data_IF_988622167255
#
_entry.id   IF_988622167255
#
_cell.length_a   1.000
_cell.length_b   1.000
_cell.length_c   1.000
_cell.angle_alpha   90.00
_cell.angle_beta   90.00
_cell.angle_gamma   90.00
#
_symmetry.space_group_name_H-M   'P 1'
#
loop_
_entity.id
_entity.type
_entity.pdbx_description
1 polymer ?
#
# COMPACT_ATOMS: atom_id res chain seq x y z
N UNK A 1 -60.09 -25.15 -1.47
CA UNK A 1 -59.86 -25.07 -0.39
C UNK A 1 -58.86 -25.32 0.84
N UNK A 2 -57.90 -24.95 0.22
CA UNK A 2 -56.70 -25.57 0.55
C UNK A 2 -55.39 -24.83 1.18
N UNK A 3 -55.51 -23.32 0.80
CA UNK A 3 -54.00 -22.83 0.40
C UNK A 3 -53.94 -21.80 1.55
N UNK A 4 -55.05 -21.79 2.61
CA UNK A 4 -55.25 -21.31 3.34
C UNK A 4 -54.04 -21.65 5.23
N UNK A 5 -54.51 -23.12 4.87
CA UNK A 5 -53.43 -23.62 6.01
C UNK A 5 -52.24 -23.57 5.80
N UNK A 6 -51.86 -23.52 5.09
CA UNK A 6 -50.38 -23.39 5.39
C UNK A 6 -49.62 -22.14 5.65
N UNK A 7 -50.30 -21.34 5.78
CA UNK A 7 -50.02 -19.75 6.50
C UNK A 7 -50.01 -19.70 7.56
N UNK A 8 -50.93 -20.14 7.96
CA UNK A 8 -51.39 -20.59 9.62
C UNK A 8 -50.57 -21.17 10.30
N UNK A 9 -50.09 -22.41 9.89
CA UNK A 9 -48.97 -23.08 10.20
C UNK A 9 -47.29 -22.88 10.15
N UNK A 10 -47.06 -21.86 8.99
CA UNK A 10 -45.73 -21.15 9.12
C UNK A 10 -45.51 -20.26 10.13
N UNK A 11 -46.68 -19.44 10.60
CA UNK A 11 -46.73 -18.75 11.51
C UNK A 11 -46.71 -19.28 12.66
N UNK A 12 -47.24 -20.12 13.15
CA UNK A 12 -47.40 -20.74 14.42
C UNK A 12 -46.03 -21.29 14.66
N UNK A 13 -44.97 -21.71 13.43
CA UNK A 13 -43.76 -21.91 13.60
C UNK A 13 -42.70 -21.03 13.93
N UNK A 14 -43.00 -20.07 13.45
CA UNK A 14 -42.44 -18.92 14.22
C UNK A 14 -43.10 -17.83 15.36
N UNK A 15 -44.08 -18.14 16.06
CA UNK A 15 -44.20 -17.82 17.38
C UNK A 15 -43.88 -18.51 18.07
N UNK A 16 -43.41 -20.05 17.68
CA UNK A 16 -42.75 -21.05 18.67
C UNK A 16 -41.38 -21.35 18.82
N UNK A 17 -40.73 -20.06 17.98
CA UNK A 17 -38.85 -20.32 18.20
C UNK A 17 -38.94 -18.84 18.91
N UNK A 18 -39.77 -18.02 19.10
CA UNK A 18 -39.69 -17.13 19.95
C UNK A 18 -39.83 -16.67 21.24
N UNK A 19 -40.33 -17.99 21.90
CA UNK A 19 -40.52 -18.74 23.10
C UNK A 19 -39.39 -19.29 23.52
N UNK A 20 -38.60 -20.05 22.49
CA UNK A 20 -37.69 -20.84 23.21
C UNK A 20 -36.20 -20.00 23.39
N UNK A 21 -36.26 -18.60 23.29
CA UNK A 21 -35.18 -18.01 23.43
C UNK A 21 -35.85 -17.30 24.45
N UNK A 22 -37.00 -17.25 25.24
CA UNK A 22 -36.85 -16.40 26.25
C UNK A 22 -36.89 -17.22 27.86
N UNK A 23 -36.13 -18.03 27.86
CA UNK A 23 -35.50 -19.20 28.86
C UNK A 23 -34.03 -18.92 29.16
N UNK A 24 -33.41 -18.17 29.24
CA UNK A 24 -31.92 -18.14 29.97
C UNK A 24 -30.96 -17.02 30.39
N UNK A 25 -30.74 -16.95 31.33
CA UNK A 25 -29.81 -16.41 32.24
C UNK A 25 -30.24 -14.64 32.39
N UNK A 26 -30.45 -14.67 33.93
CA UNK A 26 -30.83 -13.48 34.99
C UNK A 26 -29.18 -13.47 34.65
N UNK A 27 -28.60 -11.93 34.42
CA UNK A 27 -27.32 -11.69 35.36
C UNK A 27 -27.49 -9.68 35.68
N UNK A 28 -27.60 -9.65 36.55
CA UNK A 28 -27.21 -8.68 37.45
C UNK A 28 -26.94 -7.04 36.55
N UNK A 29 -27.93 -6.01 35.93
CA UNK A 29 -27.83 -4.92 35.51
C UNK A 29 -27.47 -3.98 36.42
N UNK A 30 -26.24 -3.39 37.45
CA UNK A 30 -25.91 -2.34 37.99
C UNK A 30 -26.42 -1.40 37.53
N UNK A 31 -27.16 -0.10 37.67
CA UNK A 31 -27.44 0.92 37.19
C UNK A 31 -26.14 1.75 37.91
N UNK A 32 -25.31 2.28 36.81
CA UNK A 32 -24.85 3.49 37.03
C UNK A 32 -25.43 4.32 35.82
N UNK A 33 -25.71 5.82 36.00
CA UNK A 33 -26.14 6.63 35.97
C UNK A 33 -25.26 7.14 34.95
N UNK A 34 -25.45 7.16 33.40
CA UNK A 34 -25.11 8.31 32.40
C UNK A 34 -25.63 9.33 32.31
N UNK A 35 -24.49 10.22 32.95
CA UNK A 35 -24.96 11.41 32.40
C UNK A 35 -24.92 11.93 31.20
N UNK A 36 -25.91 12.51 30.64
CA UNK A 36 -26.37 13.39 29.25
C UNK A 36 -25.00 14.32 29.21
N UNK A 37 -23.77 13.50 29.11
CA UNK A 37 -22.72 14.65 28.40
C UNK A 37 -23.06 14.77 26.87
N UNK A 38 -23.51 15.94 26.01
CA UNK A 38 -23.51 16.18 25.15
C UNK A 38 -21.55 16.36 25.04
N UNK A 39 -20.78 15.50 25.10
CA UNK A 39 -19.94 15.87 24.02
C UNK A 39 -20.34 16.30 22.58
N UNK A 40 -20.00 17.79 22.40
CA UNK A 40 -19.78 18.31 21.38
C UNK A 40 -18.60 18.00 20.96
N UNK A 41 -18.98 17.31 19.77
CA UNK A 41 -17.35 16.69 19.26
C UNK A 41 -17.42 17.77 18.05
N UNK A 42 -16.11 18.91 19.08
CA UNK A 42 -15.55 19.78 18.91
C UNK A 42 -14.20 19.20 17.47
N UNK A 43 -14.95 19.13 16.31
CA UNK A 43 -14.05 18.98 15.19
C UNK A 43 -12.84 20.14 15.24
N UNK A 44 -12.29 19.99 16.44
CA UNK A 44 -10.49 20.23 16.01
C UNK A 44 -10.26 19.92 14.89
N UNK A 45 -9.83 20.76 14.14
CA UNK A 45 -9.31 21.04 12.84
C UNK A 45 -8.07 20.75 13.41
N UNK A 46 -7.40 19.59 13.47
CA UNK A 46 -6.01 19.21 12.94
C UNK A 46 -5.64 19.49 12.08
N UNK A 47 -4.74 20.57 12.25
CA UNK A 47 -4.32 21.14 10.90
C UNK A 47 -3.17 19.88 10.69
N UNK A 48 -3.96 19.39 9.33
CA UNK A 48 -2.68 18.25 8.91
C UNK A 48 -1.50 19.02 8.47
N UNK A 49 -0.45 18.86 9.33
CA UNK A 49 0.56 19.26 9.57
C UNK A 49 0.99 18.15 8.20
N UNK A 50 1.83 18.93 7.56
CA UNK A 50 2.47 17.69 6.45
C UNK A 50 3.47 16.54 7.18
N UNK A 51 2.87 15.39 7.03
CA UNK A 51 3.53 13.99 8.21
C UNK A 51 4.57 14.15 7.15
N UNK A 52 6.10 14.42 7.76
CA UNK A 52 6.97 14.70 7.02
C UNK A 52 7.59 13.66 6.29
N UNK A 53 8.09 14.37 4.53
CA UNK A 53 8.00 13.36 3.49
C UNK A 53 9.03 12.48 4.24
N UNK A 54 8.56 10.92 4.02
CA UNK A 54 9.69 10.53 4.06
C UNK A 54 11.33 9.99 3.93
N UNK A 55 11.75 9.94 4.73
CA UNK A 55 13.54 10.85 4.94
C UNK A 55 14.42 10.18 3.95
N UNK A 56 14.36 8.88 2.84
CA UNK A 56 15.39 8.95 2.14
C UNK A 56 15.41 9.71 0.36
N UNK A 57 13.99 10.12 -0.02
CA UNK A 57 13.59 10.71 -0.97
C UNK A 57 14.07 12.27 -0.18
N UNK A 58 13.39 12.69 0.90
CA UNK A 58 13.82 13.80 1.55
C UNK A 58 15.46 13.49 1.46
N UNK A 59 16.28 13.13 1.82
CA UNK A 59 17.69 12.89 2.03
C UNK A 59 18.57 13.27 0.60
N UNK A 60 18.00 13.49 -0.39
CA UNK A 60 18.42 12.94 -1.46
C UNK A 60 19.78 12.09 -1.81
N UNK A 61 19.88 11.44 -1.07
CA UNK A 61 20.81 10.25 -0.99
C UNK A 61 20.76 9.20 -2.39
N UNK A 62 19.22 9.08 -2.54
CA UNK A 62 18.37 8.30 -3.35
C UNK A 62 19.28 8.62 -4.83
N UNK A 63 18.89 9.49 -5.02
CA UNK A 63 19.19 10.03 -6.52
C UNK A 63 20.74 10.20 -6.64
N UNK A 64 21.39 10.71 -5.38
CA UNK A 64 22.94 10.66 -5.60
C UNK A 64 23.84 9.33 -5.68
N UNK A 65 22.70 8.33 -5.71
CA UNK A 65 23.68 6.92 -5.85
C UNK A 65 22.99 6.15 -7.02
N UNK A 66 21.62 6.78 -7.91
CA UNK A 66 21.31 6.74 -9.01
C UNK A 66 22.11 7.41 -9.81
N UNK A 67 22.49 9.09 -10.00
CA UNK A 67 23.39 9.43 -10.84
C UNK A 67 24.84 8.79 -10.58
N UNK A 68 25.77 8.31 -9.43
CA UNK A 68 26.79 7.57 -9.71
C UNK A 68 26.58 6.14 -10.18
N UNK A 69 25.57 5.37 -10.61
CA UNK A 69 25.16 4.34 -11.01
C UNK A 69 25.04 4.60 -12.81
N UNK A 70 24.37 5.65 -13.48
CA UNK A 70 24.32 6.28 -14.54
C UNK A 70 25.61 6.47 -15.29
N UNK A 71 26.38 7.34 -13.71
CA UNK A 71 27.47 7.39 -14.43
C UNK A 71 28.95 6.50 -14.70
N UNK A 72 28.35 5.16 -13.48
CA UNK A 72 29.35 4.29 -13.82
C UNK A 72 29.05 3.32 -14.91
N UNK A 73 27.28 3.61 -15.45
CA UNK A 73 27.15 2.92 -16.68
C UNK A 73 27.52 3.52 -17.87
N UNK A 74 27.44 4.72 -18.48
CA UNK A 74 28.04 5.15 -19.35
C UNK A 74 29.73 5.46 -19.32
N UNK A 75 30.29 5.15 -18.52
CA UNK A 75 31.62 4.52 -18.36
C UNK A 75 32.10 2.95 -18.85
N UNK A 76 31.14 2.68 -19.15
CA UNK A 76 31.61 1.15 -20.18
C UNK A 76 33.18 0.48 -21.06
N UNK A 77 33.96 1.53 -20.81
CA UNK A 77 34.90 1.23 -21.74
C UNK A 77 36.50 1.40 -20.67
N UNK A 78 36.26 1.48 -19.59
CA UNK A 78 37.61 1.31 -18.52
C UNK A 78 37.93 0.70 -17.86
N UNK A 79 39.00 -0.19 -17.33
CA UNK A 79 39.04 -1.30 -16.36
C UNK A 79 38.40 -0.25 -15.17
N UNK A 80 37.62 -0.27 -14.79
CA UNK A 80 36.65 -0.50 -13.37
C UNK A 80 37.70 -0.99 -12.54
N UNK A 81 37.85 -0.17 -11.41
CA UNK A 81 38.33 -1.27 -9.97
C UNK A 81 37.19 -2.07 -9.49
N UNK A 82 37.46 -3.05 -9.75
CA UNK A 82 36.51 -4.69 -8.83
C UNK A 82 36.11 -4.23 -7.95
N UNK A 83 36.68 -3.38 -6.96
CA UNK A 83 36.68 -2.94 -5.34
C UNK A 83 35.44 -1.40 -5.63
N UNK A 84 35.48 -0.42 -6.82
CA UNK A 84 34.51 0.28 -7.16
C UNK A 84 33.55 -0.33 -7.15
N UNK A 85 33.26 -1.28 -8.24
CA UNK A 85 32.09 -1.75 -8.88
C UNK A 85 31.54 -2.81 -7.58
N UNK A 86 32.08 -3.60 -6.96
CA UNK A 86 31.52 -4.06 -5.59
C UNK A 86 31.13 -3.39 -4.57
N UNK A 87 31.60 -1.81 -4.42
CA UNK A 87 31.49 -1.31 -3.53
C UNK A 87 29.80 -0.19 -3.92
N UNK A 88 29.79 -0.05 -5.19
CA UNK A 88 28.91 0.57 -5.67
C UNK A 88 27.23 -0.51 -5.84
N UNK A 89 27.70 -1.96 -5.66
CA UNK A 89 26.41 -2.84 -5.85
C UNK A 89 25.59 -3.12 -4.37
N UNK A 90 26.98 -2.99 -3.31
CA UNK A 90 26.43 -3.30 -1.90
C UNK A 90 25.85 -1.71 -1.29
N UNK A 91 26.05 -1.06 -2.38
CA UNK A 91 25.37 0.49 -1.79
C UNK A 91 24.35 0.17 -2.62
N UNK A 92 23.98 -0.05 -3.52
CA UNK A 92 22.76 -0.10 -4.44
C UNK A 92 21.84 -0.98 -3.48
N UNK A 93 22.58 -2.31 -2.74
CA UNK A 93 21.43 -3.31 -2.60
C UNK A 93 21.05 -2.73 -1.02
N UNK A 94 22.05 -2.18 -0.27
CA UNK A 94 21.03 -1.39 0.83
C UNK A 94 20.34 -0.66 0.50
N UNK A 95 20.42 0.31 -0.29
CA UNK A 95 19.29 1.93 -0.83
C UNK A 95 18.02 1.05 -1.22
N UNK A 96 18.40 -0.08 -2.23
CA UNK A 96 17.19 -0.89 -2.65
C UNK A 96 16.03 -1.64 -0.86
N UNK A 97 16.64 -1.68 -0.12
CA UNK A 97 15.84 -2.39 0.95
C UNK A 97 15.18 -1.05 1.92
N UNK A 98 16.30 -0.12 1.88
CA UNK A 98 15.75 1.00 2.55
C UNK A 98 14.47 1.51 1.60
N UNK A 99 14.35 1.82 0.42
CA UNK A 99 13.66 2.48 -0.38
C UNK A 99 12.29 1.79 -0.47
N UNK A 100 11.79 -0.13 -0.40
CA UNK A 100 11.24 -0.84 -0.02
C UNK A 100 10.29 -0.77 1.74
N UNK A 101 11.32 -0.25 2.67
CA UNK A 101 10.87 0.10 4.06
C UNK A 101 10.12 1.27 4.04
N UNK A 102 10.78 2.65 3.29
CA UNK A 102 9.89 3.65 2.74
C UNK A 102 8.93 3.71 2.31
N UNK A 103 8.43 2.98 0.71
CA UNK A 103 7.49 2.44 0.11
C UNK A 103 6.24 1.73 0.82
N UNK A 104 6.44 1.34 2.16
CA UNK A 104 5.65 0.44 3.35
C UNK A 104 5.31 1.46 4.30
N UNK A 105 6.24 2.86 4.08
CA UNK A 105 5.79 3.99 5.20
C UNK A 105 5.11 4.62 5.00
N UNK A 106 5.57 5.58 3.71
CA UNK A 106 4.48 6.14 3.06
C UNK A 106 3.53 5.43 2.26
N UNK A 107 3.16 4.44 1.71
CA UNK A 107 1.59 3.60 1.61
C UNK A 107 0.57 3.37 2.61
N UNK A 108 1.42 3.29 3.69
CA UNK A 108 0.47 3.70 5.23
C UNK A 108 0.19 4.95 5.22
N UNK A 109 1.18 5.89 5.20
CA UNK A 109 0.28 7.33 5.42
C UNK A 109 -0.12 7.23 4.22
N UNK A 110 -0.27 7.39 3.07
CA UNK A 110 -1.65 7.47 2.01
C UNK A 110 -2.69 6.83 2.22
N UNK A 111 -2.95 5.46 3.10
CA UNK A 111 -3.86 4.94 3.15
C UNK A 111 -4.44 5.58 4.76
N UNK A 112 -3.66 6.34 5.89
CA UNK A 112 -4.39 6.96 6.71
C UNK A 112 -4.86 8.11 6.65
N UNK A 113 -4.33 8.49 5.34
CA UNK A 113 -5.00 9.87 4.71
C UNK A 113 -6.05 10.11 3.99
N UNK A 114 -6.17 8.74 3.42
CA UNK A 114 -7.17 8.80 2.58
C UNK A 114 -8.61 8.17 2.91
N UNK A 115 -8.03 7.07 3.55
CA UNK A 115 -9.27 6.66 4.29
C UNK A 115 -10.39 7.54 4.92
N UNK A 116 -10.31 8.71 5.26
CA UNK A 116 -11.75 9.59 5.04
C UNK A 116 -12.16 9.56 4.21
N UNK A 117 -11.96 9.30 2.60
CA UNK A 117 -12.33 9.80 1.01
C UNK A 117 -13.13 8.32 0.63
N UNK A 118 -12.49 7.24 1.21
CA UNK A 118 -12.74 5.90 0.51
C UNK A 118 -11.91 4.70 1.57
N UNK A 119 -12.42 4.32 2.92
CA UNK A 119 -12.07 3.69 3.80
C UNK A 119 -11.94 2.25 3.49
N UNK A 120 -13.14 2.31 2.25
CA UNK A 120 -13.05 0.40 2.24
C UNK A 120 -11.81 0.29 0.93
N UNK A 121 -11.35 1.33 0.50
CA UNK A 121 -9.98 1.02 -0.68
C UNK A 121 -8.89 -0.36 -0.12
N UNK A 122 -8.75 0.33 0.81
CA UNK A 122 -7.40 -0.25 1.16
C UNK A 122 -7.78 -1.72 1.92
N UNK A 123 -8.70 -2.34 2.06
CA UNK A 123 -9.10 -3.87 1.87
C UNK A 123 -9.06 -4.68 0.69
N UNK A 124 -9.71 -3.65 -0.90
CA UNK A 124 -9.86 -3.61 -1.76
C UNK A 124 -8.45 -4.24 -2.79
N UNK A 125 -7.77 -3.29 -2.58
CA UNK A 125 -6.68 -3.32 -2.62
C UNK A 125 -5.16 -3.50 -2.15
N UNK A 126 -4.42 -4.79 -2.04
CA UNK A 126 -3.53 -5.17 -0.59
C UNK A 126 -2.04 -4.87 -1.01
N UNK A 127 -1.66 -4.15 -2.79
CA UNK A 127 -0.84 -3.83 -3.52
C UNK A 127 -0.77 -2.33 -2.64
N UNK A 128 0.10 -2.06 -2.40
CA UNK A 128 1.30 -1.10 -1.73
C UNK A 128 0.91 0.64 -3.18
N UNK A 129 1.66 -0.28 -4.33
CA UNK A 129 1.93 0.49 -5.92
C UNK A 129 0.34 0.75 -6.16
N UNK A 130 -0.41 -0.69 -6.59
CA UNK A 130 -1.52 -0.30 -7.26
C UNK A 130 -2.39 0.40 -6.09
N UNK A 131 -2.39 0.75 -5.13
CA UNK A 131 -3.31 1.41 -4.12
C UNK A 131 -2.63 2.99 -4.34
N UNK A 132 -1.46 3.35 -4.59
CA UNK A 132 -0.94 4.92 -4.64
C UNK A 132 -1.28 5.08 -6.25
N UNK A 133 -1.41 4.13 -7.56
CA UNK A 133 -2.01 4.47 -8.69
C UNK A 133 -3.18 4.81 -8.99
N UNK A 134 -4.03 3.88 -8.21
CA UNK A 134 -5.44 4.33 -8.00
C UNK A 134 -6.00 5.21 -7.66
N UNK A 135 -5.31 5.59 -5.79
CA UNK A 135 -5.73 6.86 -5.42
C UNK A 135 -5.17 8.28 -6.75
N UNK A 136 -4.21 8.10 -7.10
CA UNK A 136 -3.82 9.33 -7.72
C UNK A 136 -4.62 9.58 -9.22
N UNK A 137 -5.43 8.38 -9.67
CA UNK A 137 -6.74 8.44 -10.61
C UNK A 137 -8.05 8.66 -9.97
N UNK A 138 -7.91 8.03 -8.90
CA UNK A 138 -9.08 8.82 -8.03
C UNK A 138 -9.83 10.34 -7.38
N UNK A 139 -8.73 10.37 -6.94
CA UNK A 139 -8.54 11.83 -6.25
C UNK A 139 -9.29 12.10 -5.68
N UNK A 140 -10.38 13.51 -5.74
CA UNK A 140 -11.60 13.68 -4.85
C UNK A 140 -13.17 12.63 -6.13
N UNK A 141 -13.09 12.47 -7.00
CA UNK A 141 -14.19 11.98 -8.01
C UNK A 141 -15.45 11.34 -7.19
N UNK A 142 -16.24 10.96 -7.52
CA UNK A 142 -17.61 10.57 -6.96
C UNK A 142 -18.36 9.51 -7.78
N UNK A 143 -17.95 10.10 -9.50
CA UNK A 143 -18.15 9.22 -10.38
C UNK A 143 -17.49 8.24 -11.37
N UNK A 144 -17.18 7.08 -10.11
CA UNK A 144 -15.92 5.76 -10.98
C UNK A 144 -16.07 5.61 -12.28
N UNK A 145 -17.29 5.68 -13.31
CA UNK A 145 -17.55 5.73 -14.20
C UNK A 145 -17.00 6.84 -15.06
N UNK A 146 -16.25 7.71 -14.76
CA UNK A 146 -15.44 8.53 -15.21
C UNK A 146 -14.04 8.34 -15.29
N UNK A 147 -13.59 7.57 -14.27
CA UNK A 147 -12.33 7.12 -14.50
C UNK A 147 -11.59 5.79 -15.28
N UNK A 148 -10.85 5.89 -15.80
CA UNK A 148 -10.35 5.00 -16.21
C UNK A 148 -9.09 3.56 -15.28
N UNK A 149 -9.86 2.85 -15.00
CA UNK A 149 -8.45 2.13 -14.11
C UNK A 149 -8.02 1.20 -14.88
N UNK A 150 -8.27 0.94 -16.18
CA UNK A 150 -7.56 0.35 -16.55
C UNK A 150 -6.35 -0.09 -16.96
N UNK A 151 -5.38 -0.88 -17.26
CA UNK A 151 -4.26 -1.70 -16.62
C UNK A 151 -3.67 -1.27 -15.37
N UNK A 152 -3.93 -0.44 -14.43
CA UNK A 152 -3.92 -1.03 -13.15
C UNK A 152 -4.41 -2.05 -12.42
N UNK A 153 -5.62 -2.61 -12.47
CA UNK A 153 -6.30 -2.92 -11.70
C UNK A 153 -7.22 -4.40 -12.87
N UNK A 154 -7.47 -5.66 -12.43
CA UNK A 154 -7.62 -6.54 -12.90
C UNK A 154 -9.72 -5.50 -13.35
N UNK A 155 -10.46 -6.31 -14.32
CA UNK A 155 -11.96 -5.78 -14.62
C UNK A 155 -12.69 -5.82 -13.44
N UNK A 156 -12.38 -7.38 -12.92
CA UNK A 156 -13.23 -7.99 -11.32
C UNK A 156 -13.07 -6.79 -10.22
N UNK A 157 -11.73 -6.53 -10.34
CA UNK A 157 -11.16 -5.64 -8.61
C UNK A 157 -11.79 -4.08 -9.57
N UNK A 158 -11.62 -3.84 -10.33
CA UNK A 158 -12.28 -2.73 -10.84
C UNK A 158 -13.68 -2.19 -11.08
N UNK A 159 -14.63 -3.50 -11.03
CA UNK A 159 -16.50 -3.83 -10.89
C UNK A 159 -16.56 -3.86 -9.26
N UNK A 160 -15.45 -4.00 -8.50
CA UNK A 160 -15.98 -4.13 -6.91
C UNK A 160 -16.09 -3.01 -6.02
N UNK A 161 -14.79 -2.24 -6.69
CA UNK A 161 -14.26 -0.88 -6.47
C UNK A 161 -14.85 0.11 -6.67
N UNK A 162 -16.11 -0.52 -8.34
CA UNK A 162 -17.47 0.92 -8.50
C UNK A 162 -18.04 0.84 -7.71
N UNK A 163 -18.59 -0.37 -7.05
CA UNK A 163 -20.05 -0.59 -6.51
C UNK A 163 -19.39 -0.30 -5.17
N UNK A 164 -18.53 -0.78 -4.77
CA UNK A 164 -18.18 0.00 -2.61
C UNK A 164 -18.32 1.38 -3.03
N UNK A 165 -17.80 2.32 -3.93
CA UNK A 165 -17.12 3.67 -3.91
C UNK A 165 -18.76 4.45 -4.03
N UNK A 166 -19.81 3.42 -4.75
CA UNK A 166 -21.77 4.05 -4.63
C UNK A 166 -21.73 4.28 -3.76
N UNK A 167 -21.37 3.21 -2.36
CA UNK A 167 -21.91 3.35 -1.02
C UNK A 167 -20.98 3.37 0.16
N UNK A 168 -20.12 4.24 -0.85
CA UNK A 168 -18.88 4.43 0.86
C UNK A 168 -19.43 5.92 1.43
N UNK A 169 -19.04 5.42 2.92
CA UNK A 169 -19.47 6.46 3.55
C UNK A 169 -19.11 7.79 3.54
N UNK A 170 -17.16 7.72 3.38
CA UNK A 170 -16.42 8.56 3.32
C UNK A 170 -16.72 10.20 2.42
N UNK A 171 -16.44 10.77 3.06
CA UNK A 171 -16.34 12.24 2.36
C UNK A 171 -15.04 13.10 1.55
N UNK A 172 -15.47 14.30 1.28
CA UNK A 172 -14.28 14.82 0.01
C UNK A 172 -13.38 15.32 1.02
N UNK A 173 -12.26 14.74 0.63
CA UNK A 173 -10.82 15.72 0.73
C UNK A 173 -10.60 16.98 0.37
N UNK A 174 -10.28 17.85 1.93
CA UNK A 174 -9.99 19.25 1.27
C UNK A 174 -8.82 19.30 0.18
N UNK A 175 -8.69 20.51 -0.31
CA UNK A 175 -7.50 20.39 -1.90
C UNK A 175 -6.40 20.04 -1.18
N UNK A 176 -6.57 21.08 -0.42
CA UNK A 176 -4.39 20.55 0.66
C UNK A 176 -4.01 19.51 1.16
N UNK A 177 -5.45 18.72 1.73
CA UNK A 177 -5.24 17.55 2.09
C UNK A 177 -5.08 16.13 0.83
N UNK A 178 -5.60 16.70 -0.30
CA UNK A 178 -5.97 15.89 -1.42
C UNK A 178 -4.65 15.60 -1.89
N UNK A 179 -4.05 17.27 -2.42
CA UNK A 179 -2.54 17.54 -3.01
C UNK A 179 -1.16 16.48 -2.00
N UNK A 180 -1.65 16.54 -0.93
CA UNK A 180 -0.72 16.16 0.25
C UNK A 180 -0.58 14.39 -0.18
N UNK A 181 -1.87 14.20 -0.43
CA UNK A 181 -1.58 12.24 -0.44
C UNK A 181 -1.38 11.95 -1.82
N UNK A 182 -1.54 13.18 -3.25
CA UNK A 182 -1.45 12.46 -4.46
C UNK A 182 0.57 13.08 -4.47
N UNK A 183 1.05 13.86 -3.93
CA UNK A 183 2.44 13.90 -3.53
C UNK A 183 3.31 12.71 -3.25
N UNK A 184 2.54 12.23 -2.37
CA UNK A 184 3.00 11.00 -1.65
C UNK A 184 2.88 10.27 -2.33
N UNK A 185 2.35 10.11 -3.42
CA UNK A 185 1.58 8.80 -4.05
C UNK A 185 2.43 9.24 -5.58
N UNK A 186 2.60 10.34 -5.85
CA UNK A 186 3.77 10.01 -6.68
C UNK A 186 5.45 9.89 -6.16
N UNK A 187 5.65 10.10 -4.79
CA UNK A 187 6.55 9.86 -4.76
C UNK A 187 6.95 8.64 -4.18
N UNK A 188 5.78 7.84 -4.13
CA UNK A 188 5.75 6.36 -4.05
C UNK A 188 6.21 5.39 -5.20
N UNK A 189 5.80 6.20 -6.35
CA UNK A 189 6.19 5.59 -7.44
C UNK A 189 7.05 6.09 -8.19
N UNK A 190 7.92 7.05 -7.76
CA UNK A 190 9.32 7.67 -7.90
C UNK A 190 10.26 6.73 -7.25
N UNK A 191 10.18 6.58 -5.75
CA UNK A 191 10.98 5.22 -5.28
C UNK A 191 11.09 3.74 -6.13
N UNK A 192 9.55 3.50 -6.44
CA UNK A 192 9.24 1.98 -7.13
C UNK A 192 10.04 2.10 -8.26
N UNK A 193 10.16 3.08 -9.13
CA UNK A 193 11.02 3.35 -10.14
C UNK A 193 12.41 3.32 -10.37
N UNK A 194 13.10 3.85 -9.38
CA UNK A 194 14.17 3.80 -8.72
C UNK A 194 15.19 2.45 -8.29
N UNK A 195 13.71 2.25 -7.60
CA UNK A 195 14.38 0.74 -7.09
C UNK A 195 14.44 -0.29 -8.35
N UNK A 196 13.64 0.39 -9.90
CA UNK A 196 13.25 -0.76 -10.58
C UNK A 196 15.36 -0.86 -11.28
N UNK A 197 15.63 0.84 -11.72
CA UNK A 197 16.88 0.58 -11.87
C UNK A 197 17.65 0.50 -11.59
N UNK A 198 18.07 0.57 -10.45
CA UNK A 198 18.94 -0.29 -9.31
C UNK A 198 19.28 -1.67 -9.25
N UNK A 199 18.36 -2.80 -9.15
CA UNK A 199 17.76 -3.66 -9.95
C UNK A 199 18.68 -3.72 -11.11
N UNK A 200 18.22 -3.70 -11.73
CA UNK A 200 18.59 -3.52 -13.42
C UNK A 200 20.40 -3.25 -13.39
N UNK A 201 20.37 -2.27 -13.03
CA UNK A 201 22.17 -2.44 -12.75
C UNK A 201 22.74 -3.55 -12.11
N UNK A 202 22.29 -3.66 -11.05
CA UNK A 202 22.89 -5.04 -10.08
C UNK A 202 22.97 -6.15 -10.77
N UNK A 203 22.03 -6.32 -11.41
CA UNK A 203 21.26 -7.61 -12.31
C UNK A 203 22.77 -7.87 -13.52
N UNK A 204 23.06 -6.71 -14.61
CA UNK A 204 24.31 -6.69 -15.68
C UNK A 204 25.49 -6.53 -15.00
N UNK A 205 25.63 -6.52 -13.27
CA UNK A 205 27.07 -6.55 -12.72
C UNK A 205 27.13 -7.71 -12.45
N UNK A 206 26.03 -8.44 -12.08
CA UNK A 206 26.07 -9.86 -11.83
C UNK A 206 26.78 -10.72 -11.88
N UNK A 207 26.77 -10.88 -13.09
CA UNK A 207 27.57 -11.94 -13.99
C UNK A 207 29.39 -12.03 -13.66
N UNK A 208 29.66 -10.76 -13.15
CA UNK A 208 31.26 -10.73 -13.23
C UNK A 208 31.09 -11.15 -11.43
N UNK A 209 30.23 -10.46 -10.58
CA UNK A 209 30.12 -10.12 -9.12
C UNK A 209 29.99 -11.73 -8.77
N UNK A 210 29.21 -12.26 -9.00
CA UNK A 210 28.80 -13.44 -8.70
C UNK A 210 28.47 -14.33 -9.74
N UNK A 211 29.32 -15.13 -10.24
CA UNK A 211 29.60 -15.69 -11.46
C UNK A 211 29.14 -16.94 -11.12
N UNK A 212 29.60 -17.80 -9.57
CA UNK A 212 28.73 -18.87 -9.31
C UNK A 212 27.62 -18.95 -9.10
N UNK A 213 26.73 -18.14 -8.57
CA UNK A 213 25.78 -17.80 -8.02
C UNK A 213 24.55 -17.77 -9.57
N UNK A 214 25.19 -16.60 -10.33
CA UNK A 214 24.68 -16.45 -12.01
C UNK A 214 24.88 -17.45 -12.05
N UNK A 215 25.32 -18.72 -12.53
CA UNK A 215 25.22 -19.69 -13.01
C UNK A 215 24.46 -21.03 -12.48
N UNK A 216 23.95 -20.59 -11.28
CA UNK A 216 23.29 -21.59 -10.90
C UNK A 216 21.55 -21.09 -11.19
N UNK A 217 21.57 -20.08 -10.69
CA UNK A 217 19.82 -19.25 -10.34
C UNK A 217 19.59 -18.40 -11.37
N UNK A 218 20.74 -17.78 -12.20
CA UNK A 218 20.55 -16.79 -13.65
C UNK A 218 20.71 -15.68 -12.52
N UNK A 219 21.47 -14.53 -13.46
CA UNK A 219 21.67 -12.98 -13.11
C UNK A 219 20.46 -12.79 -12.37
N UNK A 220 19.48 -12.83 -12.72
CA UNK A 220 18.08 -11.98 -12.28
C UNK A 220 17.83 -12.08 -11.16
N UNK A 221 18.05 -13.50 -11.08
CA UNK A 221 17.49 -14.11 -9.54
C UNK A 221 18.33 -13.63 -8.66
N UNK A 222 19.47 -14.15 -8.91
CA UNK A 222 20.76 -13.71 -8.06
C UNK A 222 20.87 -12.01 -7.80
N UNK A 223 20.67 -11.11 -8.37
CA UNK A 223 20.28 -9.83 -8.52
C UNK A 223 19.05 -9.87 -6.92
N UNK A 224 18.22 -10.48 -7.28
CA UNK A 224 16.97 -10.17 -6.78
C UNK A 224 17.30 -11.09 -5.17
N UNK A 225 17.99 -11.92 -5.18
CA UNK A 225 18.22 -12.67 -3.79
C UNK A 225 18.92 -12.12 -3.15
N UNK A 226 19.93 -11.03 -3.66
CA UNK A 226 20.99 -10.65 -3.04
C UNK A 226 20.62 -9.17 -2.46
N UNK A 227 19.75 -8.40 -3.52
CA UNK A 227 18.81 -7.45 -3.31
C UNK A 227 18.18 -7.57 -1.77
N UNK A 228 17.60 -8.84 -2.11
CA UNK A 228 16.54 -9.04 -0.72
C UNK A 228 17.44 -9.15 0.60
N UNK A 229 18.16 -9.99 0.30
CA UNK A 229 19.00 -10.52 1.58
C UNK A 229 19.99 -9.14 1.97
N UNK A 230 20.01 -7.40 1.22
CA UNK A 230 21.27 -6.67 1.58
C UNK A 230 22.48 -6.81 1.49
N UNK A 231 23.08 -7.51 0.47
CA UNK A 231 24.46 -7.85 0.04
C UNK A 231 24.91 -9.45 0.02
N UNK A 232 25.98 -9.58 -0.56
CA UNK A 232 26.17 -10.81 -0.78
C UNK A 232 26.97 -11.29 0.64
N UNK A 233 27.55 -10.69 1.70
CA UNK A 233 27.76 -11.02 2.92
C UNK A 233 26.69 -11.65 3.47
N UNK A 234 25.87 -11.20 3.59
CA UNK A 234 24.43 -11.17 4.31
C UNK A 234 23.62 -12.24 3.54
N UNK A 235 23.78 -13.03 2.87
CA UNK A 235 23.39 -13.88 1.60
C UNK A 235 23.98 -14.98 2.40
N UNK A 236 25.39 -15.12 2.48
CA UNK A 236 26.13 -16.40 2.80
C UNK A 236 26.51 -16.70 4.08
N UNK A 237 25.80 -15.70 5.26
CA UNK A 237 25.65 -15.82 6.45
C UNK A 237 24.09 -16.49 6.91
#
# INVERSE_FOLDING_TARGET
QTRMASLDQFLQDLDDLDDELADGAEEEVQNEEVGEDEEDIDMVGEDMQPKSTSGLLASGRLDEVIEHIEDLMVQNGGQTDSEAEYSAIVSCNEMVIDADTEVQTIAKSIKDDYAKRFPELESLIPNPLDYARVVLKLGNETDLTQVDLTGILPSASIMVVTVTASTTAGTALPEAALQNVQDACEQVLKLSSHKQKMLAFVESRMATVAPNLSAIVGTQVAAKLIGAAGGLDKLAA
#
